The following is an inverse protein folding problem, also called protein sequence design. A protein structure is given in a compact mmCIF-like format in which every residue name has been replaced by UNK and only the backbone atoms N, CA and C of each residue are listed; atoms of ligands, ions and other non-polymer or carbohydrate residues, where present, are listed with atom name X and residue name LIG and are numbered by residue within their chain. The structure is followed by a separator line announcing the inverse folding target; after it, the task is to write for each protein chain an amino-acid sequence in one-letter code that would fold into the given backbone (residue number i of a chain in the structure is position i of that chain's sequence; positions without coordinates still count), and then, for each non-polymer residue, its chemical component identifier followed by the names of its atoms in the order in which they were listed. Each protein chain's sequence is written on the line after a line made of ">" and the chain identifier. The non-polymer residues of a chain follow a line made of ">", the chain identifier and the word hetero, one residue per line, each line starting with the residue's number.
data_IF_602986566388
#
_entry.id   IF_602986566388
#
_cell.length_a   1.000
_cell.length_b   1.000
_cell.length_c   1.000
_cell.angle_alpha   90.00
_cell.angle_beta   90.00
_cell.angle_gamma   90.00
#
_symmetry.space_group_name_H-M   'P 1'
#
loop_
_entity.id
_entity.type
_entity.pdbx_description
1 polymer ?
#
# COMPACT_ATOMS: atom_id res chain seq x y z
N UNK A 1 2.97 -22.12 5.66
CA UNK A 1 1.57 -22.01 4.97
C UNK A 1 1.91 -20.49 4.56
N UNK A 2 2.52 -20.06 3.66
CA UNK A 2 3.16 -18.56 3.22
C UNK A 2 3.15 -17.84 1.82
N UNK A 3 2.83 -18.68 0.96
CA UNK A 3 3.06 -18.63 -0.28
C UNK A 3 2.06 -17.46 -1.00
N UNK A 4 0.84 -17.55 -0.01
CA UNK A 4 -0.69 -16.29 -0.77
C UNK A 4 -0.13 -15.59 -0.43
N UNK A 5 0.77 -14.54 0.94
CA UNK A 5 1.13 -13.50 1.22
C UNK A 5 1.94 -12.89 0.14
N UNK A 6 2.66 -13.68 0.44
CA UNK A 6 3.93 -13.33 -0.98
C UNK A 6 3.67 -12.84 -2.23
N UNK A 7 3.06 -13.50 -2.77
CA UNK A 7 2.20 -13.35 -4.20
C UNK A 7 1.46 -12.64 -4.47
N UNK A 8 0.50 -12.44 -3.19
CA UNK A 8 -0.41 -10.81 -3.23
C UNK A 8 0.41 -9.48 -2.94
N UNK A 9 1.65 -9.58 -1.89
CA UNK A 9 2.20 -8.39 -2.16
C UNK A 9 3.04 -7.88 -2.67
N UNK A 10 3.25 -9.14 -4.02
CA UNK A 10 4.01 -8.79 -4.95
C UNK A 10 3.02 -8.26 -6.15
N UNK A 11 2.16 -8.70 -6.23
CA UNK A 11 0.78 -8.40 -6.88
C UNK A 11 0.60 -6.78 -6.42
N UNK A 12 0.18 -6.47 -5.24
CA UNK A 12 -0.28 -5.29 -4.81
C UNK A 12 1.06 -4.42 -5.06
N UNK A 13 2.56 -4.91 -4.73
CA UNK A 13 3.71 -3.88 -5.28
C UNK A 13 3.70 -3.38 -6.62
N UNK A 14 3.58 -4.28 -7.61
CA UNK A 14 3.62 -3.98 -9.09
C UNK A 14 2.07 -3.17 -9.19
N UNK A 15 1.01 -3.09 -8.70
CA UNK A 15 0.54 -2.59 -8.69
C UNK A 15 0.83 -0.64 -8.30
N UNK A 16 1.06 -0.47 -7.36
CA UNK A 16 1.63 0.87 -7.06
C UNK A 16 2.55 1.09 -7.68
N UNK A 17 3.45 0.34 -8.56
CA UNK A 17 4.52 0.80 -9.18
C UNK A 17 4.22 0.67 -10.14
N UNK A 18 3.05 0.66 -11.31
CA UNK A 18 2.11 1.08 -12.22
C UNK A 18 1.90 2.08 -11.97
N UNK A 19 1.09 2.32 -10.87
CA UNK A 19 0.87 4.19 -10.36
C UNK A 19 1.63 5.02 -10.47
N UNK A 20 2.63 4.64 -9.54
CA UNK A 20 4.03 5.50 -9.31
C UNK A 20 4.63 6.12 -11.26
N UNK A 21 4.55 4.73 -11.73
CA UNK A 21 4.96 5.18 -13.21
C UNK A 21 4.22 6.18 -14.32
N UNK A 22 2.84 6.53 -13.58
CA UNK A 22 1.71 7.05 -14.44
C UNK A 22 0.87 5.95 -15.68
N UNK A 23 1.35 4.55 -15.06
CA UNK A 23 1.03 4.04 -16.48
C UNK A 23 -0.21 2.94 -15.88
N UNK A 24 -1.50 3.99 -14.69
CA UNK A 24 -2.57 3.44 -14.51
C UNK A 24 -3.81 2.85 -15.58
N UNK A 25 -4.41 2.07 -15.08
CA UNK A 25 -5.74 1.60 -15.97
C UNK A 25 -7.01 1.66 -15.34
N UNK A 26 -7.85 1.75 -16.41
CA UNK A 26 -9.14 1.09 -14.93
C UNK A 26 -9.55 0.28 -14.55
N UNK A 27 -9.81 0.12 -13.72
CA UNK A 27 -9.77 -0.82 -12.19
C UNK A 27 -8.47 -1.34 -11.53
N UNK A 28 -7.59 -0.59 -12.03
CA UNK A 28 -6.08 -0.62 -10.90
C UNK A 28 -6.25 -0.61 -9.40
N UNK A 29 -7.58 0.10 -9.03
CA UNK A 29 -8.07 0.77 -7.74
C UNK A 29 -8.78 -0.64 -7.09
N UNK A 30 -9.55 -0.89 -8.10
CA UNK A 30 -10.19 -1.96 -7.40
C UNK A 30 -9.43 -3.21 -7.03
N UNK A 31 -8.34 -3.56 -8.04
CA UNK A 31 -7.53 -4.57 -8.12
C UNK A 31 -7.02 -4.09 -7.07
N UNK A 32 -6.36 -3.46 -6.18
CA UNK A 32 -5.55 -2.49 -4.72
C UNK A 32 -6.04 -3.09 -3.65
N UNK A 33 -7.77 -2.31 -4.13
CA UNK A 33 -8.39 -2.59 -2.80
C UNK A 33 -8.38 -4.07 -2.64
N UNK A 34 -9.26 -4.90 -3.68
CA UNK A 34 -9.16 -6.48 -3.22
C UNK A 34 -7.44 -6.95 -3.14
N UNK A 35 -6.48 -7.02 -3.02
CA UNK A 35 -5.20 -7.12 -2.78
C UNK A 35 -5.52 -7.11 -0.94
N UNK A 36 -5.94 -6.09 -1.05
CA UNK A 36 -5.69 -5.23 0.53
C UNK A 36 -6.61 -5.64 1.64
N UNK A 37 -7.77 -6.37 0.89
CA UNK A 37 -8.77 -7.57 2.12
C UNK A 37 -7.95 -8.46 2.41
N UNK A 38 -7.52 -8.89 0.80
CA UNK A 38 -6.84 -10.66 1.24
C UNK A 38 -5.81 -10.18 2.03
N UNK A 39 -4.58 -9.29 2.34
CA UNK A 39 -3.05 -8.89 3.21
C UNK A 39 -4.15 -9.25 4.64
N UNK A 40 -5.43 -7.99 4.67
CA UNK A 40 -5.71 -8.25 5.77
C UNK A 40 -6.51 -9.57 6.65
N UNK A 41 -6.84 -10.08 5.79
CA UNK A 41 -7.26 -11.49 6.41
C UNK A 41 -6.35 -12.71 6.68
N UNK A 42 -4.92 -12.31 6.13
CA UNK A 42 -3.50 -13.43 6.81
C UNK A 42 -3.18 -12.52 7.56
N UNK A 43 -2.96 -13.00 8.60
CA UNK A 43 -2.13 -12.91 9.73
C UNK A 43 -0.92 -12.37 9.69
N UNK A 44 -0.50 -11.11 9.19
CA UNK A 44 0.61 -10.16 8.59
C UNK A 44 1.47 -9.39 10.20
N UNK A 45 2.36 -9.08 9.72
CA UNK A 45 3.51 -8.75 10.25
C UNK A 45 2.76 -7.60 10.70
N UNK A 46 2.88 -7.20 12.49
CA UNK A 46 2.08 -6.25 13.17
C UNK A 46 2.78 -4.56 12.87
N UNK A 47 4.04 -4.94 12.28
CA UNK A 47 4.55 -3.40 12.20
C UNK A 47 4.30 -2.97 10.71
N UNK A 48 3.68 -3.79 10.04
CA UNK A 48 2.86 -3.20 8.86
C UNK A 48 1.55 -3.00 8.72
N UNK A 49 0.91 -2.79 9.61
CA UNK A 49 -0.60 -2.74 9.80
C UNK A 49 -0.89 -1.39 9.59
N UNK A 50 -0.02 -0.52 9.82
CA UNK A 50 -0.18 0.65 9.47
C UNK A 50 -0.49 1.33 8.25
N UNK A 51 0.73 0.48 7.52
CA UNK A 51 1.23 0.73 5.88
C UNK A 51 -0.30 0.02 5.31
N UNK A 52 -1.04 -1.02 5.97
CA UNK A 52 -2.42 -1.75 5.28
C UNK A 52 -3.52 -0.56 5.60
N UNK A 53 -3.33 -0.09 6.44
CA UNK A 53 -4.45 0.76 7.15
C UNK A 53 -4.25 2.17 6.13
N UNK A 54 -3.25 2.25 5.61
CA UNK A 54 -3.15 4.14 5.08
C UNK A 54 -3.28 3.52 3.51
N UNK A 55 -2.79 2.41 3.12
CA UNK A 55 -3.55 1.76 1.80
C UNK A 55 -4.79 2.02 1.45
N UNK A 56 -5.43 1.33 2.47
CA UNK A 56 -6.49 1.16 2.72
C UNK A 56 -7.63 2.80 2.45
N UNK A 57 -7.20 3.79 2.75
CA UNK A 57 -7.86 4.87 2.98
C UNK A 57 -7.43 5.88 2.08
N UNK A 58 -6.32 5.41 1.33
CA UNK A 58 -5.78 5.87 0.08
C UNK A 58 -6.91 5.16 -1.11
N UNK A 59 -7.62 4.18 -1.39
CA UNK A 59 -8.48 3.19 -2.24
C UNK A 59 -9.32 3.78 -2.04
N UNK A 60 -10.21 3.75 -0.82
CA UNK A 60 -11.15 4.64 -0.19
C UNK A 60 -11.55 5.54 -0.65
N UNK A 61 -10.52 7.02 -0.34
CA UNK A 61 -10.83 8.56 -1.10
C UNK A 61 -10.54 8.44 -2.56
N UNK A 62 -9.85 7.56 -2.75
CA UNK A 62 -10.12 7.53 -4.38
C UNK A 62 -11.31 7.79 -4.96
N UNK A 63 -12.23 7.01 -4.76
CA UNK A 63 -13.68 7.17 -4.88
C UNK A 63 -14.24 8.60 -5.01
N UNK A 64 -13.79 9.71 -3.97
CA UNK A 64 -14.02 10.78 -4.20
C UNK A 64 -12.81 11.34 -4.66
N UNK A 65 -12.02 11.33 -5.90
CA UNK A 65 -11.49 12.33 -6.82
C UNK A 65 -12.07 12.48 -7.65
N UNK A 66 -12.28 13.63 -8.23
CA UNK A 66 -12.43 13.78 -9.85
C UNK A 66 -11.39 13.76 -10.94
N UNK A 67 -10.34 13.37 -10.09
CA UNK A 67 -9.01 13.54 -11.61
C UNK A 67 -8.48 12.39 -10.19
N UNK A 68 -8.06 11.30 -11.37
CA UNK A 68 -7.13 10.54 -11.21
C UNK A 68 -5.77 10.51 -11.24
N UNK A 69 -4.99 11.19 -11.86
CA UNK A 69 -3.79 11.43 -12.61
C UNK A 69 -3.42 12.72 -11.14
N UNK A 70 -3.99 13.70 -10.61
CA UNK A 70 -3.90 14.86 -9.69
C UNK A 70 -4.10 14.14 -8.54
N UNK A 71 -4.51 12.96 -8.47
CA UNK A 71 -5.03 12.55 -6.78
C UNK A 71 -3.70 11.34 -6.54
N UNK A 72 -3.14 10.53 -7.41
CA UNK A 72 -1.88 10.12 -7.56
C UNK A 72 -0.92 10.71 -7.46
N UNK A 73 -0.35 11.69 -7.78
CA UNK A 73 0.60 13.00 -8.00
C UNK A 73 0.29 13.38 -6.51
N UNK A 74 -0.50 13.42 -6.04
CA UNK A 74 -0.39 14.20 -4.92
C UNK A 74 -0.26 13.01 -3.78
N UNK A 75 -0.42 11.78 -3.89
CA UNK A 75 0.02 11.04 -2.72
C UNK A 75 1.33 10.08 -3.73
N UNK A 76 2.09 10.12 -4.40
CA UNK A 76 3.76 10.01 -5.04
C UNK A 76 4.23 9.54 -3.77
N UNK A 77 4.63 10.62 -2.55
CA UNK A 77 5.68 10.52 -1.70
C UNK A 77 5.11 9.32 -1.11
N UNK A 78 4.05 9.18 -0.47
CA UNK A 78 3.31 7.87 0.23
C UNK A 78 3.36 6.61 -0.48
N UNK A 79 2.88 6.57 -2.39
CA UNK A 79 3.04 5.57 -2.81
C UNK A 79 4.43 4.94 -2.80
N UNK A 80 5.52 5.37 -2.90
CA UNK A 80 6.91 5.28 -3.11
C UNK A 80 7.20 4.59 -1.78
N UNK A 81 7.07 5.07 -0.47
CA UNK A 81 7.10 4.51 0.49
C UNK A 81 6.37 3.44 1.18
N UNK A 82 5.17 2.88 0.41
CA UNK A 82 4.48 1.48 1.06
C UNK A 82 4.96 1.23 -0.05
N UNK A 83 5.48 1.00 -1.20
CA UNK A 83 6.36 0.42 -1.98
C UNK A 83 7.47 -0.47 -1.44
N UNK A 84 8.29 0.87 -0.72
CA UNK A 84 8.90 0.19 -0.06
C UNK A 84 8.78 -1.05 1.28
N UNK A 85 7.66 -0.29 1.71
CA UNK A 85 7.78 -1.21 3.19
C UNK A 85 6.98 -2.65 2.44
N UNK A 86 6.36 -2.40 1.50
CA UNK A 86 6.25 -3.77 1.12
C UNK A 86 7.20 -4.66 0.51
N UNK A 87 8.54 -4.12 0.35
CA UNK A 87 9.50 -4.93 -0.07
C UNK A 87 9.98 -5.18 1.61
N UNK A 88 9.83 -4.92 2.65
CA UNK A 88 10.49 -4.94 3.64
C UNK A 88 9.29 -6.44 3.89
N UNK A 89 8.17 -6.06 4.25
CA UNK A 89 7.62 -7.17 4.34
C UNK A 89 8.02 -8.68 3.27
N UNK A 90 7.83 -8.25 2.12
CA UNK A 90 8.28 -9.80 1.55
C UNK A 90 9.40 -10.39 1.84
N UNK A 91 10.55 -9.61 2.01
CA UNK A 91 11.81 -10.24 2.05
C UNK A 91 11.84 -10.95 3.63
N UNK A 92 10.53 -10.87 4.46
CA UNK A 92 10.65 -11.44 5.75
C UNK A 92 11.31 -10.65 6.90
N UNK A 93 11.27 -9.14 6.30
CA UNK A 93 11.82 -7.78 7.42
C UNK A 93 11.12 -7.55 8.49
N UNK A 94 11.45 -7.77 9.24
CA UNK A 94 10.44 -7.69 10.91
C UNK A 94 10.69 -6.44 11.32
N UNK A 95 11.90 -5.32 10.55
CA UNK A 95 12.05 -4.19 11.42
C UNK A 95 11.39 -3.11 9.96
N UNK A 96 9.97 -2.40 10.30
CA UNK A 96 9.75 -1.35 9.94
C UNK A 96 10.83 -0.25 10.20
N UNK A 97 11.82 0.01 9.70
CA UNK A 97 13.28 1.10 9.90
C UNK A 97 12.70 1.98 9.55
N UNK A 98 11.64 2.80 8.91
CA UNK A 98 11.30 4.07 8.64
C UNK A 98 10.30 4.91 9.76
N UNK A 99 10.63 4.99 10.89
CA UNK A 99 9.84 5.72 11.81
C UNK A 99 8.59 5.67 12.07
N UNK A 100 8.70 4.89 12.89
CA UNK A 100 7.23 5.02 14.20
C UNK A 100 7.09 6.42 14.81
N UNK A 101 8.35 6.66 15.22
CA UNK A 101 8.26 8.20 16.48
C UNK A 101 7.92 8.94 15.32
N UNK A 102 8.24 9.49 13.69
CA UNK A 102 7.65 10.25 13.08
C UNK A 102 5.82 10.30 12.99
N UNK A 103 5.45 9.09 13.20
CA UNK A 103 3.88 8.67 13.25
C UNK A 103 3.40 9.55 14.35
N UNK A 104 3.80 9.75 15.42
CA UNK A 104 3.15 10.28 16.66
C UNK A 104 2.84 11.91 16.40
N UNK A 105 3.36 12.84 15.28
CA UNK A 105 3.06 14.06 14.87
C UNK A 105 2.15 14.22 14.08
N UNK A 106 1.08 13.31 13.18
CA UNK A 106 -0.07 13.40 12.52
C UNK A 106 -1.08 12.88 13.34
N UNK A 107 -1.54 13.75 14.37
CA UNK A 107 -2.83 13.54 14.45
C UNK A 107 -3.69 13.65 13.48
N UNK A 108 -4.82 12.72 13.58
CA UNK A 108 -6.21 12.89 12.57
C UNK A 108 -6.91 13.95 13.90
#
# INVERSE_FOLDING_TARGET
>A
MIKISEEVISELKYLLDKQFSGKMEEGDFDQISSKIKIIKEVNINENFVGTIQELNHYVDNFTESENVQDYVSVNYPNIKRWIDELTLLEQGGGAVTTDYEQRKGREI
#
